data_IF_939889764862
#
_entry.id   IF_939889764862
#
_cell.length_a   1.000
_cell.length_b   1.000
_cell.length_c   1.000
_cell.angle_alpha   90.00
_cell.angle_beta   90.00
_cell.angle_gamma   90.00
#
_symmetry.space_group_name_H-M   'P 1'
#
loop_
_entity.id
_entity.type
_entity.pdbx_description
1 polymer ?
#
# COMPACT_ATOMS: atom_id res chain seq x y z
N UNK A 1 33.87 -21.14 -73.04
CA UNK A 1 33.58 -21.11 -71.57
C UNK A 1 32.51 -21.54 -71.33
N UNK A 2 32.52 -22.62 -70.60
CA UNK A 2 32.36 -22.75 -69.06
C UNK A 2 31.09 -21.78 -68.52
N UNK A 3 29.84 -22.64 -68.39
CA UNK A 3 29.07 -22.48 -66.86
C UNK A 3 27.81 -23.90 -66.94
N UNK A 4 28.04 -24.48 -66.73
CA UNK A 4 28.26 -24.84 -64.80
C UNK A 4 26.90 -24.05 -64.27
N UNK A 5 26.07 -25.12 -63.92
CA UNK A 5 25.37 -25.60 -62.54
C UNK A 5 24.44 -24.27 -62.34
N UNK A 6 23.77 -24.65 -61.12
CA UNK A 6 22.93 -26.12 -60.60
C UNK A 6 21.86 -25.65 -59.71
N UNK A 7 20.93 -26.61 -59.58
CA UNK A 7 19.62 -26.97 -58.95
C UNK A 7 20.39 -26.28 -57.49
N UNK A 8 19.32 -25.23 -56.86
CA UNK A 8 19.05 -24.77 -54.92
C UNK A 8 18.08 -25.36 -54.53
N UNK A 9 18.20 -26.79 -53.62
CA UNK A 9 16.86 -27.17 -52.92
C UNK A 9 16.90 -26.37 -51.98
N UNK A 10 15.72 -25.71 -51.67
CA UNK A 10 15.39 -24.20 -50.61
C UNK A 10 15.16 -25.51 -49.35
N UNK A 11 15.99 -25.08 -48.27
CA UNK A 11 15.84 -25.37 -46.96
C UNK A 11 15.36 -24.46 -46.16
N UNK A 12 13.96 -24.85 -45.65
CA UNK A 12 13.39 -23.63 -44.95
C UNK A 12 13.49 -24.39 -43.81
N UNK A 13 14.11 -23.62 -43.10
CA UNK A 13 14.73 -22.91 -41.49
C UNK A 13 13.97 -23.12 -40.68
N UNK A 14 13.12 -23.93 -39.80
CA UNK A 14 12.39 -23.78 -38.87
C UNK A 14 13.36 -22.79 -37.64
N UNK A 15 12.60 -21.87 -37.23
CA UNK A 15 13.16 -21.09 -36.50
C UNK A 15 12.23 -21.69 -35.21
N UNK A 16 12.85 -22.23 -34.33
CA UNK A 16 11.91 -22.05 -32.69
C UNK A 16 11.53 -21.09 -32.31
N UNK A 17 10.56 -20.32 -31.87
CA UNK A 17 9.55 -19.41 -31.05
C UNK A 17 9.87 -19.56 -29.51
N UNK A 18 11.37 -18.97 -29.16
CA UNK A 18 10.99 -19.66 -27.75
C UNK A 18 10.33 -18.39 -27.25
N UNK A 19 9.32 -19.24 -26.18
CA UNK A 19 8.19 -18.71 -25.36
C UNK A 19 8.95 -17.99 -23.77
N UNK A 20 9.36 -17.37 -23.97
CA UNK A 20 9.71 -16.79 -22.81
C UNK A 20 8.04 -16.50 -21.62
N UNK A 21 8.11 -17.11 -20.56
CA UNK A 21 6.92 -17.67 -19.52
C UNK A 21 8.03 -16.39 -18.74
N UNK A 22 7.25 -15.13 -18.68
CA UNK A 22 7.27 -14.20 -17.71
C UNK A 22 6.70 -14.54 -16.82
N UNK A 23 7.30 -15.15 -15.66
CA UNK A 23 6.62 -15.31 -14.42
C UNK A 23 6.07 -14.07 -13.40
N UNK A 24 4.68 -13.99 -14.05
CA UNK A 24 4.69 -12.96 -13.18
C UNK A 24 4.96 -12.80 -11.25
N UNK A 25 5.49 -12.74 -10.72
CA UNK A 25 5.75 -12.63 -9.32
C UNK A 25 4.84 -12.04 -9.12
N UNK A 26 3.69 -13.01 -8.15
CA UNK A 26 2.51 -12.15 -7.50
C UNK A 26 3.26 -11.66 -6.38
N UNK A 27 3.29 -10.34 -6.79
CA UNK A 27 3.93 -8.95 -5.31
C UNK A 27 3.21 -9.16 -4.28
N UNK A 28 3.28 -10.22 -3.16
CA UNK A 28 3.14 -9.82 -1.78
C UNK A 28 2.55 -8.54 -1.47
N UNK A 29 1.96 -7.98 -0.71
CA UNK A 29 1.45 -6.73 -0.74
C UNK A 29 2.68 -6.12 0.26
N UNK A 30 3.67 -5.18 -0.41
CA UNK A 30 5.22 -5.25 0.21
C UNK A 30 4.78 -4.19 2.22
N UNK A 31 5.20 -4.92 2.80
CA UNK A 31 5.02 -4.66 3.84
C UNK A 31 5.03 -2.92 4.02
N UNK A 32 4.22 -1.86 4.60
CA UNK A 32 4.29 -0.35 4.32
C UNK A 32 5.88 -0.08 4.72
N UNK A 33 6.38 1.49 4.29
CA UNK A 33 7.46 2.33 4.95
C UNK A 33 6.91 3.10 5.58
N UNK A 34 7.03 2.98 6.93
CA UNK A 34 6.66 3.73 8.02
C UNK A 34 7.93 4.77 7.83
N UNK A 35 8.40 5.35 7.14
CA UNK A 35 9.01 7.06 6.67
C UNK A 35 8.18 7.45 6.34
N UNK A 36 7.92 7.25 5.20
CA UNK A 36 6.41 7.54 4.04
C UNK A 36 5.30 7.89 4.46
N UNK A 37 5.67 6.92 5.66
CA UNK A 37 4.08 6.56 6.11
C UNK A 37 4.22 8.07 7.20
N UNK A 38 4.58 8.50 7.77
CA UNK A 38 4.90 9.24 8.52
C UNK A 38 4.93 10.79 8.00
N UNK A 39 5.08 10.91 7.16
CA UNK A 39 5.29 12.30 6.23
C UNK A 39 3.81 12.22 5.93
N UNK A 40 3.07 11.27 5.35
CA UNK A 40 1.53 11.13 4.76
C UNK A 40 0.52 11.35 6.45
N UNK A 41 0.95 10.81 7.23
CA UNK A 41 0.52 10.81 8.88
C UNK A 41 0.19 11.95 9.04
N UNK A 42 1.70 13.41 9.11
CA UNK A 42 1.75 13.98 9.24
C UNK A 42 1.08 15.35 8.73
N UNK A 43 0.96 14.67 7.45
CA UNK A 43 0.12 15.80 6.24
C UNK A 43 -1.43 15.51 6.82
N UNK A 44 -1.66 14.53 6.77
CA UNK A 44 -3.05 14.31 6.83
C UNK A 44 -3.96 13.83 7.92
N UNK A 45 -3.64 13.34 8.79
CA UNK A 45 -3.70 12.87 10.27
C UNK A 45 -3.25 13.46 11.32
N UNK A 46 -2.59 13.81 11.70
CA UNK A 46 -1.75 14.46 12.77
C UNK A 46 -3.06 15.38 13.07
N UNK A 47 -3.81 15.80 12.26
CA UNK A 47 -4.88 17.50 12.78
C UNK A 47 -5.77 16.91 13.69
N UNK A 48 -6.31 15.43 13.82
CA UNK A 48 -7.03 14.92 15.21
C UNK A 48 -6.18 13.82 15.72
N UNK A 49 -5.52 13.05 14.91
CA UNK A 49 -5.14 11.98 15.83
C UNK A 49 -3.82 12.92 16.64
N UNK A 50 -3.28 13.90 16.75
CA UNK A 50 -2.18 14.17 17.08
C UNK A 50 -0.43 14.19 16.43
N UNK A 51 0.58 14.32 16.57
CA UNK A 51 1.85 13.97 15.71
C UNK A 51 2.44 12.82 16.47
N UNK A 52 2.09 11.99 17.39
CA UNK A 52 2.22 11.04 18.39
C UNK A 52 0.98 9.59 18.80
N UNK A 53 -0.05 10.45 17.97
CA UNK A 53 -1.28 9.08 18.00
C UNK A 53 -1.99 9.40 18.85
N UNK A 54 -1.77 9.86 19.77
CA UNK A 54 -2.54 10.19 21.08
C UNK A 54 -4.39 10.80 21.09
N UNK A 55 -4.23 11.74 20.44
CA UNK A 55 -5.84 12.07 19.77
C UNK A 55 -5.55 13.42 20.72
N UNK A 56 -5.34 14.94 20.23
CA UNK A 56 -5.24 15.77 21.75
C UNK A 56 -6.00 16.94 20.81
N UNK A 57 -6.38 17.74 21.37
CA UNK A 57 -7.62 18.86 21.66
C UNK A 57 -7.46 20.07 20.65
N UNK A 58 -6.46 19.67 19.35
CA UNK A 58 -6.28 20.64 18.54
C UNK A 58 -7.57 21.19 18.27
N UNK A 59 -8.09 20.29 17.59
CA UNK A 59 -9.94 20.30 17.44
C UNK A 59 -10.58 19.68 18.29
N UNK A 60 -11.63 20.07 18.97
CA UNK A 60 -12.45 19.29 19.69
C UNK A 60 -13.83 18.08 19.17
N UNK A 61 -12.62 16.89 18.70
CA UNK A 61 -13.64 15.82 18.35
C UNK A 61 -13.43 14.67 19.12
N UNK A 62 -14.72 14.64 20.08
CA UNK A 62 -14.97 13.45 20.56
C UNK A 62 -14.88 12.19 19.91
N UNK A 63 -14.00 11.27 20.83
CA UNK A 63 -13.87 9.74 20.64
C UNK A 63 -12.59 9.57 19.65
N UNK A 64 -11.96 10.60 19.63
CA UNK A 64 -10.08 10.01 18.45
C UNK A 64 -9.57 8.65 18.89
N UNK A 65 -9.55 7.62 19.22
CA UNK A 65 -9.23 6.36 19.52
C UNK A 65 -6.96 6.71 19.77
N UNK A 66 -6.76 6.87 21.22
CA UNK A 66 -5.05 6.43 20.76
C UNK A 66 -4.50 5.52 20.35
N UNK A 67 -3.74 6.25 19.58
CA UNK A 67 -3.22 4.86 18.74
C UNK A 67 -1.80 4.31 19.59
N UNK A 68 -1.40 5.04 20.22
CA UNK A 68 -0.19 4.86 21.17
C UNK A 68 -0.62 3.50 22.19
N UNK A 69 -1.79 3.12 22.19
CA UNK A 69 -2.22 2.15 23.15
C UNK A 69 -1.69 0.54 22.71
N UNK A 70 -0.62 0.23 22.98
CA UNK A 70 -0.19 -1.19 22.26
C UNK A 70 -0.85 -2.60 22.74
N UNK A 71 -1.73 -2.58 23.56
CA UNK A 71 -3.20 -3.72 23.87
C UNK A 71 -4.09 -3.57 22.80
N UNK A 72 -4.17 -2.45 22.50
CA UNK A 72 -6.18 -1.63 21.69
C UNK A 72 -4.96 -2.56 19.94
N UNK A 73 -3.44 -1.75 19.55
CA UNK A 73 -2.59 -1.84 19.14
C UNK A 73 -2.65 -3.66 17.78
N UNK A 74 -2.24 -4.26 19.17
CA UNK A 74 -2.35 -5.68 18.97
C UNK A 74 -3.93 -6.53 18.35
N UNK A 75 -4.60 -5.99 18.79
CA UNK A 75 -6.03 -6.33 18.64
C UNK A 75 -6.01 -6.03 17.09
N UNK A 76 -6.17 -5.01 16.38
CA UNK A 76 -6.55 -4.62 15.17
C UNK A 76 -5.51 -5.46 14.28
N UNK A 77 -6.16 -5.86 12.67
CA UNK A 77 -5.26 -6.46 11.91
C UNK A 77 -5.10 -5.12 11.00
N UNK A 78 -3.54 -5.19 10.60
CA UNK A 78 -3.46 -4.54 9.15
C UNK A 78 -4.06 -4.04 8.47
N UNK A 79 -5.10 -5.27 7.47
CA UNK A 79 -6.11 -4.90 6.61
C UNK A 79 -7.00 -4.28 7.49
N UNK A 80 -7.81 -4.28 8.96
CA UNK A 80 -8.48 -3.76 9.43
C UNK A 80 -8.18 -1.70 9.43
N UNK A 81 -6.97 -1.34 9.72
CA UNK A 81 -6.30 -0.01 10.07
C UNK A 81 -6.40 0.24 8.21
N UNK A 82 -6.05 -0.45 7.55
CA UNK A 82 -5.74 -0.08 5.89
C UNK A 82 -7.68 0.30 5.69
N UNK A 83 -8.55 -0.34 5.69
CA UNK A 83 -9.80 -0.38 5.74
C UNK A 83 -10.21 1.01 6.25
N UNK A 84 -10.26 1.15 7.69
CA UNK A 84 -10.51 2.61 8.49
C UNK A 84 -9.85 3.28 7.68
N UNK A 85 -8.33 3.62 7.10
CA UNK A 85 -8.03 4.75 6.47
C UNK A 85 -8.50 4.66 5.20
N UNK A 86 -8.81 3.72 4.31
CA UNK A 86 -9.11 3.78 3.08
C UNK A 86 -10.97 4.42 2.76
N UNK A 87 -11.84 3.43 3.76
CA UNK A 87 -13.23 4.19 3.94
C UNK A 87 -13.60 4.92 4.56
N UNK A 88 -12.95 5.36 5.83
CA UNK A 88 -13.30 6.50 6.78
C UNK A 88 -13.52 5.48 8.03
N UNK A 89 -14.45 6.26 8.82
CA UNK A 89 -14.57 6.10 10.12
C UNK A 89 -16.56 4.83 10.15
N UNK A 90 -16.75 5.63 9.17
CA UNK A 90 -18.24 5.38 9.23
C UNK A 90 -18.58 4.22 8.60
N UNK A 91 -17.46 3.18 7.59
CA UNK A 91 -17.49 2.36 7.31
C UNK A 91 -17.38 1.41 7.99
N UNK A 92 -16.76 1.49 9.55
CA UNK A 92 -16.36 0.40 10.45
C UNK A 92 -17.02 0.44 11.40
N UNK A 93 -18.03 1.74 11.82
CA UNK A 93 -18.71 1.69 12.71
C UNK A 93 -18.04 2.66 13.89
N UNK A 94 -17.27 3.47 13.22
CA UNK A 94 -16.04 4.54 13.71
C UNK A 94 -16.58 6.11 13.84
N UNK A 95 -16.19 6.98 14.29
CA UNK A 95 -16.45 8.41 14.35
C UNK A 95 -16.47 8.85 12.82
N UNK A 96 -17.86 9.38 12.30
CA UNK A 96 -17.74 9.29 10.71
C UNK A 96 -17.02 10.88 10.75
N UNK A 97 -16.82 11.79 11.40
CA UNK A 97 -15.34 12.33 11.47
C UNK A 97 -14.45 12.49 10.88
N UNK A 98 -14.01 11.21 10.72
CA UNK A 98 -12.60 10.37 9.89
C UNK A 98 -13.14 10.32 8.61
N UNK A 99 -12.61 10.87 7.36
CA UNK A 99 -12.95 10.72 6.20
C UNK A 99 -12.23 9.82 5.36
N UNK A 100 -12.75 9.44 4.35
CA UNK A 100 -12.18 8.07 3.63
C UNK A 100 -11.15 9.38 2.60
N UNK A 101 -9.99 8.34 2.62
CA UNK A 101 -8.87 8.82 2.56
C UNK A 101 -8.33 8.52 0.33
N UNK A 102 -9.59 7.00 0.05
CA UNK A 102 -9.67 6.35 -1.00
C UNK A 102 -9.43 7.47 -2.25
N UNK A 103 -9.88 9.03 -2.62
CA UNK A 103 -9.74 9.92 -3.39
C UNK A 103 -8.14 10.41 -3.37
N UNK A 104 -7.83 10.82 -2.11
CA UNK A 104 -6.54 11.27 -2.19
C UNK A 104 -5.10 10.46 -1.97
N UNK A 105 -5.28 9.18 -1.10
CA UNK A 105 -3.95 8.60 -0.99
C UNK A 105 -4.52 7.02 -1.85
N UNK A 106 -3.29 6.49 -2.43
CA UNK A 106 -2.88 5.56 -3.34
C UNK A 106 -2.90 4.46 -2.34
N UNK A 107 -3.15 3.32 -2.27
CA UNK A 107 -2.95 2.21 -1.80
C UNK A 107 -1.57 1.55 -1.10
N UNK A 108 -0.63 1.92 -1.57
CA UNK A 108 0.62 2.02 -0.56
C UNK A 108 0.83 3.22 -0.49
N UNK A 109 0.80 4.09 -0.19
CA UNK A 109 0.39 5.32 0.43
C UNK A 109 -0.34 5.07 2.17
N UNK A 110 -1.44 4.08 1.72
CA UNK A 110 -2.16 3.86 2.97
C UNK A 110 -1.26 2.53 3.80
N UNK A 111 -0.89 1.77 3.50
CA UNK A 111 0.14 1.00 3.28
C UNK A 111 0.98 1.86 4.11
N UNK A 112 2.23 2.30 4.09
CA UNK A 112 2.82 3.19 4.34
C UNK A 112 2.36 4.02 5.84
N UNK A 113 1.04 4.28 5.69
CA UNK A 113 0.62 4.97 6.73
C UNK A 113 0.43 3.91 8.32
N UNK A 114 -0.28 3.04 7.73
CA UNK A 114 -0.36 1.60 8.45
C UNK A 114 0.75 1.05 9.14
N UNK A 115 2.23 1.00 8.17
CA UNK A 115 3.06 1.02 8.88
C UNK A 115 3.99 2.11 10.13
N UNK A 116 3.81 3.11 9.76
CA UNK A 116 3.92 4.15 10.64
C UNK A 116 2.92 3.96 11.57
N UNK A 117 1.57 3.97 11.67
CA UNK A 117 0.96 4.16 12.94
C UNK A 117 1.45 2.53 14.21
N UNK A 118 1.81 1.62 13.11
CA UNK A 118 2.35 0.88 13.89
C UNK A 118 3.25 0.96 15.03
N UNK A 119 4.33 1.71 14.50
CA UNK A 119 5.32 2.73 15.05
C UNK A 119 4.56 3.40 16.52
N UNK A 120 3.51 3.45 16.61
CA UNK A 120 2.98 4.62 17.67
C UNK A 120 2.90 3.82 19.13
N UNK A 121 2.87 2.73 19.07
CA UNK A 121 2.47 1.79 20.26
C UNK A 121 3.79 0.78 20.74
N UNK A 122 4.96 1.15 19.87
CA UNK A 122 6.22 1.08 20.53
C UNK A 122 7.33 1.72 21.54
N UNK A 123 6.63 2.71 21.49
CA UNK A 123 7.62 4.38 21.92
C UNK A 123 7.55 4.05 23.33
#
# INVERSE_FOLDING_TARGET
MVWRYAALVGLALLAPTLLVAHAVTAQNSSAGNASKGREVFLRYCSGCHGDDGRGEAKTFRPNVGNLAVKQLMDELSDEYLFTVIQKGGAAVGKNAAMPAWSAQLRDDEIRDVVAFVRTLSRR
#
